data_IF_191773595307
#
_entry.id   IF_191773595307
#
_cell.length_a   1.000
_cell.length_b   1.000
_cell.length_c   1.000
_cell.angle_alpha   90.00
_cell.angle_beta   90.00
_cell.angle_gamma   90.00
#
_symmetry.space_group_name_H-M   'P 1'
#
loop_
_entity.id
_entity.type
_entity.pdbx_description
1 polymer ?
#
# COMPACT_ATOMS: atom_id res chain seq x y z
N UNK A 1 -10.11 59.17 -46.79
CA UNK A 1 -8.86 59.16 -48.53
C UNK A 1 -7.89 58.43 -47.64
N UNK A 2 -7.05 57.72 -47.77
CA UNK A 2 -6.66 56.02 -48.57
C UNK A 2 -6.03 55.82 -47.95
N UNK A 3 -5.89 54.30 -48.02
CA UNK A 3 -5.10 53.11 -48.32
C UNK A 3 -3.54 54.01 -47.97
N UNK A 4 -2.79 52.70 -47.34
CA UNK A 4 -2.32 51.32 -47.19
C UNK A 4 -1.37 50.72 -48.45
N UNK A 5 0.01 50.59 -47.75
CA UNK A 5 1.03 49.67 -47.91
C UNK A 5 1.80 49.64 -47.54
N UNK A 6 2.26 48.85 -46.22
CA UNK A 6 2.44 47.30 -46.56
C UNK A 6 3.61 46.74 -45.95
N UNK A 7 4.23 46.16 -45.24
CA UNK A 7 5.75 45.24 -44.92
C UNK A 7 5.42 44.70 -44.07
N UNK A 8 4.50 44.11 -43.29
CA UNK A 8 4.54 42.58 -42.42
C UNK A 8 4.68 41.27 -42.94
N UNK A 9 5.15 40.61 -43.44
CA UNK A 9 5.19 39.25 -43.76
C UNK A 9 5.30 38.30 -42.50
N UNK A 10 3.97 37.81 -42.29
CA UNK A 10 4.25 36.66 -41.80
C UNK A 10 3.80 35.47 -43.16
N UNK A 11 4.06 34.76 -43.09
CA UNK A 11 4.06 33.47 -41.90
C UNK A 11 4.61 31.94 -42.21
N UNK A 12 4.75 31.34 -41.25
CA UNK A 12 4.77 29.38 -41.15
C UNK A 12 4.21 29.35 -39.83
N UNK A 13 3.06 28.99 -39.52
CA UNK A 13 2.50 27.46 -39.36
C UNK A 13 3.24 26.87 -38.14
N UNK A 14 2.21 26.69 -37.42
CA UNK A 14 0.95 25.79 -37.45
C UNK A 14 0.05 26.13 -36.11
N UNK A 15 -1.62 26.05 -36.24
CA UNK A 15 -2.42 25.44 -36.10
C UNK A 15 -2.82 24.86 -34.49
N UNK A 16 -2.93 25.46 -33.44
CA UNK A 16 -4.90 25.09 -33.75
C UNK A 16 -5.19 23.48 -33.10
N UNK A 17 -5.73 23.45 -32.29
CA UNK A 17 -6.77 22.85 -31.62
C UNK A 17 -6.32 21.96 -30.19
N UNK A 18 -7.79 23.23 -29.37
CA UNK A 18 -8.79 22.31 -28.97
C UNK A 18 -8.56 20.83 -28.76
N UNK A 19 -8.28 20.71 -27.03
CA UNK A 19 -9.61 19.90 -26.68
C UNK A 19 -8.92 19.64 -24.99
N UNK A 20 -10.23 20.52 -24.56
CA UNK A 20 -10.69 20.32 -23.22
C UNK A 20 -11.51 18.62 -23.32
N UNK A 21 -10.01 17.60 -22.32
CA UNK A 21 -10.62 16.16 -22.35
C UNK A 21 -10.57 16.26 -21.30
N UNK A 22 -12.20 16.85 -20.39
CA UNK A 22 -12.54 16.36 -19.30
C UNK A 22 -12.35 14.43 -19.20
N UNK A 23 -12.16 13.77 -18.32
CA UNK A 23 -12.22 12.71 -18.77
C UNK A 23 -13.11 11.98 -18.29
N UNK A 24 -14.19 11.75 -19.17
CA UNK A 24 -15.40 11.09 -19.21
C UNK A 24 -15.23 9.72 -18.38
N UNK A 25 -15.64 9.89 -16.76
CA UNK A 25 -15.38 9.05 -16.29
C UNK A 25 -16.11 7.49 -16.36
N UNK A 26 -16.02 6.65 -17.36
CA UNK A 26 -16.49 5.61 -17.66
C UNK A 26 -17.42 4.83 -16.52
N UNK A 27 -18.52 4.87 -16.78
CA UNK A 27 -19.23 3.83 -15.27
C UNK A 27 -19.73 2.59 -15.97
N UNK A 28 -18.14 1.83 -15.20
CA UNK A 28 -17.60 0.50 -15.77
C UNK A 28 -18.58 0.10 -14.49
N UNK A 29 -20.07 -0.82 -14.81
CA UNK A 29 -20.80 -1.47 -13.82
C UNK A 29 -20.41 -2.74 -13.38
N UNK A 30 -19.42 -2.29 -12.47
CA UNK A 30 -18.51 -3.23 -10.96
C UNK A 30 -19.90 -4.00 -10.05
N UNK A 31 -20.40 -4.90 -10.72
CA UNK A 31 -21.17 -5.37 -9.56
C UNK A 31 -20.24 -6.58 -9.05
N UNK A 32 -20.13 -6.87 -7.69
CA UNK A 32 -19.02 -7.65 -7.43
C UNK A 32 -20.45 -8.91 -6.93
N UNK A 33 -19.87 -9.86 -7.05
CA UNK A 33 -20.84 -11.28 -6.84
C UNK A 33 -21.31 -10.96 -5.70
N UNK A 34 -22.95 -11.00 -5.87
CA UNK A 34 -23.80 -10.60 -4.62
C UNK A 34 -24.12 -12.30 -3.84
N UNK A 35 -23.58 -13.19 -4.30
CA UNK A 35 -23.44 -14.74 -3.59
C UNK A 35 -21.94 -15.00 -2.77
N UNK A 36 -21.27 -14.07 -2.61
CA UNK A 36 -19.83 -14.33 -1.41
C UNK A 36 -20.23 -12.99 -0.86
N UNK A 37 -20.08 -13.54 0.60
CA UNK A 37 -19.75 -12.24 1.71
C UNK A 37 -18.08 -11.45 0.80
N UNK A 38 -18.61 -9.66 0.69
CA UNK A 38 -17.36 -8.79 0.27
C UNK A 38 -16.51 -9.00 1.12
N UNK A 39 -15.05 -9.12 0.87
CA UNK A 39 -13.75 -8.58 1.27
C UNK A 39 -13.48 -7.54 1.25
N UNK A 40 -13.25 -6.54 2.22
CA UNK A 40 -12.48 -5.46 2.69
C UNK A 40 -11.31 -5.15 2.83
N UNK A 41 -10.50 -4.43 2.21
CA UNK A 41 -8.90 -3.83 2.70
C UNK A 41 -9.61 -2.68 3.53
N UNK A 42 -9.57 -2.67 4.90
CA UNK A 42 -9.59 -1.66 6.04
C UNK A 42 -8.57 -0.65 6.05
N UNK A 43 -7.46 -0.68 6.20
CA UNK A 43 -5.91 0.08 6.02
C UNK A 43 -5.10 -0.93 6.12
N UNK A 44 -3.51 -0.52 5.54
CA UNK A 44 -2.88 -0.69 5.37
C UNK A 44 -1.03 0.01 5.89
N UNK A 45 -0.57 -0.45 6.51
CA UNK A 45 0.78 0.07 7.20
C UNK A 45 2.06 -0.67 6.78
N UNK A 46 3.06 0.16 6.51
CA UNK A 46 4.59 -0.57 6.23
C UNK A 46 5.83 0.09 6.88
N UNK A 47 6.82 -0.88 7.10
CA UNK A 47 7.90 -0.11 7.67
C UNK A 47 8.62 0.82 6.12
N UNK A 48 9.48 1.87 6.98
CA UNK A 48 10.10 2.48 5.88
C UNK A 48 11.21 1.55 5.22
N UNK A 49 11.75 1.64 4.09
CA UNK A 49 12.59 0.87 3.00
C UNK A 49 13.92 1.33 4.01
N UNK A 50 14.77 0.83 3.87
CA UNK A 50 16.00 1.08 4.05
C UNK A 50 17.07 0.29 3.70
N UNK A 51 18.17 0.79 3.12
CA UNK A 51 19.11 -0.01 2.21
C UNK A 51 19.92 -0.93 3.71
N UNK A 52 20.26 -2.49 3.13
CA UNK A 52 20.53 -3.71 4.24
C UNK A 52 21.89 -3.12 4.48
N UNK A 53 22.12 -3.09 5.72
CA UNK A 53 23.20 -3.16 6.68
C UNK A 53 23.21 -1.42 7.13
N UNK A 54 21.91 -0.56 6.83
CA UNK A 54 22.43 0.43 7.33
C UNK A 54 21.57 1.26 8.81
N UNK A 55 20.16 1.42 8.48
CA UNK A 55 19.19 1.80 9.68
C UNK A 55 18.46 0.65 10.29
N UNK A 56 18.62 -0.80 10.56
CA UNK A 56 17.66 -1.75 10.77
C UNK A 56 18.91 -2.73 10.54
N UNK A 57 20.41 -2.40 10.39
CA UNK A 57 21.77 -3.51 10.67
C UNK A 57 21.19 -4.54 12.09
N UNK A 58 21.12 -3.94 13.56
CA UNK A 58 21.45 -4.50 14.26
C UNK A 58 19.62 -5.07 15.10
N UNK A 59 18.78 -4.99 13.83
CA UNK A 59 17.39 -5.68 14.17
C UNK A 59 17.33 -7.08 13.37
N UNK A 60 16.61 -7.43 14.33
CA UNK A 60 15.55 -8.64 13.85
C UNK A 60 14.63 -9.04 13.00
N UNK A 61 14.41 -9.57 12.05
CA UNK A 61 13.13 -9.57 10.99
C UNK A 61 12.26 -9.57 12.02
N UNK A 62 12.02 -10.19 13.04
CA UNK A 62 10.82 -10.04 13.79
C UNK A 62 10.49 -8.84 14.95
N UNK A 63 11.47 -7.91 15.12
CA UNK A 63 11.58 -6.67 15.36
C UNK A 63 10.62 -5.56 14.43
N UNK A 64 11.30 -5.76 13.29
CA UNK A 64 10.25 -4.97 11.84
C UNK A 64 9.01 -5.74 11.89
N UNK A 65 8.20 -6.75 11.63
CA UNK A 65 7.41 -7.43 11.95
C UNK A 65 6.48 -6.85 13.15
N UNK A 66 7.00 -6.85 14.18
CA UNK A 66 6.22 -6.48 15.27
C UNK A 66 5.76 -5.25 15.42
N UNK A 67 6.94 -4.18 14.55
CA UNK A 67 6.36 -2.79 14.65
C UNK A 67 5.78 -2.44 13.38
N UNK A 68 5.82 -3.15 12.20
CA UNK A 68 4.70 -3.01 11.32
C UNK A 68 3.25 -3.36 11.58
N UNK A 69 3.22 -4.35 12.66
CA UNK A 69 1.71 -4.99 13.63
C UNK A 69 1.24 -4.08 14.28
N UNK A 70 2.21 -3.21 15.19
CA UNK A 70 1.86 -2.57 15.97
C UNK A 70 1.44 -1.23 15.67
N UNK A 71 2.11 -0.63 14.50
CA UNK A 71 1.53 0.50 13.83
C UNK A 71 0.08 0.37 13.27
N UNK A 72 -0.02 -0.66 12.75
CA UNK A 72 -1.55 -1.24 12.51
C UNK A 72 -2.53 -1.08 13.21
N UNK A 73 -2.24 -1.67 14.25
CA UNK A 73 -2.89 -1.93 15.45
C UNK A 73 -3.36 -0.27 16.11
N UNK A 74 -2.79 0.65 15.84
CA UNK A 74 -2.51 1.52 16.58
C UNK A 74 -3.13 3.06 15.74
N UNK A 75 -2.67 2.24 14.37
CA UNK A 75 -3.77 3.68 13.38
C UNK A 75 -5.38 2.85 12.85
N UNK A 76 -5.79 1.65 13.28
CA UNK A 76 -6.49 1.31 12.83
C UNK A 76 -7.43 1.21 14.59
N UNK A 77 -7.44 1.55 15.65
CA UNK A 77 -7.70 1.48 16.54
C UNK A 77 -8.38 0.38 16.86
N UNK A 78 -8.16 -1.25 16.97
CA UNK A 78 -9.54 -2.20 16.97
C UNK A 78 -8.73 -2.52 18.21
N UNK A 79 -9.42 -3.19 18.69
CA UNK A 79 -9.56 -3.88 19.98
C UNK A 79 -8.81 -5.07 19.63
N UNK A 80 -7.72 -6.00 20.42
CA UNK A 80 -7.28 -6.98 20.08
C UNK A 80 -7.95 -8.33 19.83
N UNK A 81 -8.75 -8.77 20.28
CA UNK A 81 -9.88 -9.52 19.88
C UNK A 81 -10.52 -9.59 18.85
N UNK A 82 -10.43 -9.21 18.33
CA UNK A 82 -11.37 -9.03 17.00
C UNK A 82 -10.75 -9.90 15.81
N UNK A 83 -9.34 -9.58 16.32
CA UNK A 83 -7.46 -10.64 15.13
C UNK A 83 -7.92 -12.17 14.98
N UNK A 84 -8.73 -12.53 14.45
CA UNK A 84 -8.82 -14.34 14.71
C UNK A 84 -7.45 -14.70 13.69
N UNK A 85 -6.99 -14.01 12.77
CA UNK A 85 -5.69 -14.82 11.73
C UNK A 85 -4.82 -13.11 11.42
N UNK A 86 -3.66 -14.24 11.64
CA UNK A 86 -2.40 -13.15 11.30
C UNK A 86 -1.29 -14.29 10.71
N UNK A 87 -0.92 -13.82 9.50
CA UNK A 87 -0.64 -14.13 8.29
C UNK A 87 1.02 -13.62 8.19
N UNK A 88 2.27 -14.08 8.42
CA UNK A 88 3.44 -13.36 8.23
C UNK A 88 4.07 -14.29 7.01
N UNK A 89 4.62 -13.86 6.11
CA UNK A 89 5.43 -14.15 5.04
C UNK A 89 7.00 -13.39 5.16
N UNK A 90 7.89 -14.60 5.04
CA UNK A 90 9.22 -13.88 5.11
C UNK A 90 10.27 -15.61 4.90
N UNK A 91 11.17 -14.78 3.73
CA UNK A 91 11.92 -15.87 2.53
C UNK A 91 13.26 -16.25 3.81
N UNK A 92 13.79 -15.18 4.32
CA UNK A 92 14.84 -15.90 5.10
C UNK A 92 14.33 -16.04 6.66
N UNK A 93 14.74 -17.03 6.64
CA UNK A 93 14.01 -17.69 8.56
C UNK A 93 15.35 -17.33 9.23
N UNK A 94 15.00 -16.89 10.55
CA UNK A 94 15.70 -16.84 11.67
C UNK A 94 15.78 -18.27 12.60
N UNK A 95 16.78 -18.90 12.83
CA UNK A 95 16.81 -20.18 13.58
C UNK A 95 16.72 -20.28 14.78
N UNK A 96 16.85 -19.02 15.66
CA UNK A 96 16.30 -18.57 16.74
C UNK A 96 15.06 -18.75 16.91
N UNK A 97 13.82 -17.87 15.96
CA UNK A 97 12.80 -17.91 16.05
C UNK A 97 11.65 -18.58 14.89
N UNK A 98 11.57 -19.82 15.65
CA UNK A 98 10.58 -21.16 14.96
C UNK A 98 9.30 -20.46 14.47
N UNK A 99 8.51 -19.62 14.96
CA UNK A 99 7.44 -19.12 14.66
C UNK A 99 7.52 -17.84 14.33
N UNK A 100 8.21 -17.02 13.79
CA UNK A 100 8.11 -15.30 13.56
C UNK A 100 7.06 -14.49 13.54
N UNK A 101 5.63 -14.90 12.95
CA UNK A 101 4.40 -14.80 13.06
C UNK A 101 3.45 -14.21 13.82
N UNK A 102 3.74 -15.87 15.31
CA UNK A 102 3.46 -15.89 16.61
C UNK A 102 4.33 -14.94 17.97
N UNK A 103 5.79 -14.96 17.17
CA UNK A 103 6.85 -13.98 18.66
C UNK A 103 6.56 -12.59 17.75
N UNK A 104 6.75 -11.85 16.39
CA UNK A 104 5.93 -10.91 16.04
C UNK A 104 4.80 -10.35 16.67
N UNK A 105 3.69 -11.11 16.60
CA UNK A 105 2.04 -10.92 17.03
C UNK A 105 2.01 -10.88 18.94
N UNK A 106 2.85 -12.01 19.47
CA UNK A 106 2.98 -11.24 21.49
C UNK A 106 3.46 -10.60 21.30
N UNK A 107 4.71 -10.21 20.93
CA UNK A 107 5.33 -8.81 20.81
C UNK A 107 4.66 -7.66 20.67
N UNK A 108 3.71 -7.62 19.72
CA UNK A 108 3.00 -6.69 19.44
C UNK A 108 1.51 -6.39 20.47
N UNK A 109 1.43 -7.20 21.56
CA UNK A 109 0.34 -7.55 22.14
C UNK A 109 -0.48 -8.14 21.69
N UNK A 110 -0.90 -8.91 21.04
CA UNK A 110 -1.76 -9.54 20.13
C UNK A 110 -1.98 -10.91 21.41
N UNK A 111 -3.13 -11.66 21.35
CA UNK A 111 -4.14 -11.92 22.62
C UNK A 111 -3.49 -13.85 21.61
N UNK A 112 -2.83 -15.02 22.30
CA UNK A 112 -2.56 -16.41 22.06
C UNK A 112 -4.14 -16.84 21.45
N UNK A 113 -5.38 -16.07 21.23
CA UNK A 113 -6.35 -17.08 20.85
C UNK A 113 -6.29 -16.99 19.28
N UNK A 114 -5.57 -15.81 18.37
CA UNK A 114 -5.38 -15.67 17.19
C UNK A 114 -4.87 -16.95 16.47
N UNK A 115 -5.06 -17.29 15.30
CA UNK A 115 -4.71 -18.49 14.69
C UNK A 115 -3.52 -17.96 13.93
N UNK A 116 -2.10 -18.04 14.38
CA UNK A 116 -0.76 -17.83 13.73
C UNK A 116 -0.76 -18.61 12.21
N UNK A 117 -0.44 -18.21 11.32
CA UNK A 117 0.13 -19.17 9.64
C UNK A 117 1.50 -18.16 9.35
N UNK A 118 2.51 -18.91 8.75
CA UNK A 118 3.44 -18.64 8.80
C UNK A 118 4.07 -18.96 7.02
N UNK A 119 4.28 -18.17 6.47
CA UNK A 119 4.79 -18.94 4.78
C UNK A 119 5.61 -18.81 4.57
N UNK A 120 6.52 -19.61 4.00
CA UNK A 120 8.15 -19.67 3.99
C UNK A 120 8.05 -20.09 1.93
N UNK A 121 8.51 -19.48 1.41
CA UNK A 121 9.25 -19.59 -0.10
C UNK A 121 10.60 -20.22 0.29
#
# INVERSE_FOLDING_TARGET
MLRAINSTIAPVRAASAAASTASTASSTSTTSKRNIPNIVLVDAVRTPFAVSGTLYKDLMAVDLQKEAIKALIERTNLPHEHLDHIVCGTVIQEPRTSNIAREASLLAGVPDKASFIYLTG
#
